data_IF_170745782939
#
_entry.id   IF_170745782939
#
_cell.length_a   1.000
_cell.length_b   1.000
_cell.length_c   1.000
_cell.angle_alpha   90.00
_cell.angle_beta   90.00
_cell.angle_gamma   90.00
#
_symmetry.space_group_name_H-M   'P 1'
#
loop_
_entity.id
_entity.type
_entity.pdbx_description
1 polymer ?
#
# COMPACT_ATOMS: atom_id res chain seq x y z
N UNK A 1 34.74 -41.83 24.24
CA UNK A 1 36.68 -42.05 24.59
C UNK A 1 36.14 -42.11 22.59
N UNK A 2 37.18 -41.69 22.25
CA UNK A 2 37.58 -41.68 20.90
C UNK A 2 38.08 -42.67 19.82
N UNK A 3 37.78 -42.90 18.62
CA UNK A 3 37.79 -42.75 17.33
C UNK A 3 38.61 -43.65 16.63
N UNK A 4 38.45 -44.12 15.32
CA UNK A 4 38.98 -43.96 14.14
C UNK A 4 38.00 -44.14 13.46
N UNK A 5 38.22 -43.32 11.84
CA UNK A 5 38.99 -43.51 10.79
C UNK A 5 38.92 -43.97 9.50
N UNK A 6 38.55 -43.37 8.85
CA UNK A 6 39.04 -43.82 7.40
C UNK A 6 38.33 -42.39 6.53
N UNK A 7 39.84 -41.26 6.15
CA UNK A 7 39.58 -40.02 5.32
C UNK A 7 39.95 -41.24 4.07
N UNK A 8 38.73 -41.19 3.17
CA UNK A 8 39.55 -41.61 1.84
C UNK A 8 39.72 -40.08 0.97
N UNK A 9 40.43 -39.82 0.24
CA UNK A 9 41.23 -38.97 0.03
C UNK A 9 40.79 -38.66 -1.52
N UNK A 10 39.56 -37.74 -1.99
CA UNK A 10 39.57 -37.53 -3.41
C UNK A 10 40.36 -35.32 -3.32
N UNK A 11 40.61 -35.38 -3.79
CA UNK A 11 41.37 -33.80 -4.80
C UNK A 11 40.36 -33.34 -5.43
N UNK A 12 40.03 -31.64 -4.64
CA UNK A 12 40.17 -30.73 -5.77
C UNK A 12 38.39 -30.72 -6.30
N UNK A 13 37.99 -30.62 -5.47
CA UNK A 13 36.59 -29.69 -5.70
C UNK A 13 36.24 -28.72 -4.71
N UNK A 14 35.94 -27.25 -4.86
CA UNK A 14 35.60 -26.47 -3.62
C UNK A 14 34.42 -26.25 -2.54
N UNK A 15 34.71 -26.70 -1.43
CA UNK A 15 33.63 -26.13 -0.58
C UNK A 15 32.90 -24.88 -1.28
N UNK A 16 31.38 -25.55 -1.53
CA UNK A 16 29.87 -24.87 -1.25
C UNK A 16 29.09 -25.69 -1.37
N UNK A 17 28.87 -26.92 -0.54
CA UNK A 17 27.35 -27.12 -0.04
C UNK A 17 26.42 -26.63 1.03
N UNK A 18 25.50 -25.92 0.80
CA UNK A 18 24.76 -25.94 1.49
C UNK A 18 24.62 -24.56 3.01
N UNK A 19 24.79 -23.30 2.22
CA UNK A 19 24.55 -22.18 3.45
C UNK A 19 23.54 -21.03 2.16
N UNK A 20 23.14 -21.82 0.96
CA UNK A 20 22.13 -20.91 0.45
C UNK A 20 20.83 -20.84 1.29
N UNK A 21 20.55 -19.79 2.34
CA UNK A 21 19.99 -18.91 3.23
C UNK A 21 19.03 -19.16 2.49
N UNK A 22 17.79 -19.51 2.50
CA UNK A 22 16.36 -19.04 1.22
C UNK A 22 16.19 -18.13 2.59
N UNK A 23 16.59 -16.39 1.55
CA UNK A 23 15.94 -15.67 2.10
C UNK A 23 14.15 -15.67 1.60
N UNK A 24 13.20 -16.05 2.01
CA UNK A 24 12.20 -16.24 2.23
C UNK A 24 11.60 -14.74 2.11
N UNK A 25 11.29 -14.11 0.81
CA UNK A 25 11.39 -12.42 0.72
C UNK A 25 9.54 -12.48 1.16
N UNK A 26 9.49 -12.48 2.06
CA UNK A 26 8.22 -12.61 2.77
C UNK A 26 7.98 -10.98 2.30
N UNK A 27 7.18 -10.94 1.06
CA UNK A 27 6.19 -9.99 0.46
C UNK A 27 5.24 -9.16 1.97
N UNK A 28 6.19 -8.02 2.83
CA UNK A 28 5.33 -7.95 4.00
C UNK A 28 3.51 -7.88 3.75
N UNK A 29 2.78 -8.68 4.36
CA UNK A 29 1.57 -8.76 4.08
C UNK A 29 0.77 -7.43 4.50
N UNK A 30 0.41 -6.58 3.50
CA UNK A 30 0.15 -5.30 3.34
C UNK A 30 -1.68 -5.61 3.78
N UNK A 31 -2.35 -5.17 4.73
CA UNK A 31 -4.09 -5.76 5.27
C UNK A 31 -4.49 -4.40 4.44
N UNK A 32 -5.33 -4.87 3.91
CA UNK A 32 -6.40 -3.87 2.80
C UNK A 32 -7.42 -3.33 4.29
N UNK A 33 -7.84 -1.83 3.97
CA UNK A 33 -8.74 -1.02 4.75
C UNK A 33 -9.64 -1.53 4.22
N UNK A 34 -10.75 -1.47 5.93
CA UNK A 34 -12.21 -1.85 5.56
C UNK A 34 -12.66 -0.27 5.06
N UNK A 35 -12.41 0.84 5.18
CA UNK A 35 -12.90 2.16 4.24
C UNK A 35 -12.56 2.43 3.24
N UNK A 36 -13.93 2.48 1.88
CA UNK A 36 -13.38 3.19 1.15
C UNK A 36 -12.03 3.98 0.61
N UNK A 37 -11.73 4.00 -0.11
CA UNK A 37 -10.53 4.92 -0.71
C UNK A 37 -11.06 6.35 -1.00
N UNK A 38 -12.25 6.80 -1.69
CA UNK A 38 -13.03 7.59 -1.55
C UNK A 38 -13.68 8.11 -0.26
N UNK A 39 -13.93 7.37 0.60
CA UNK A 39 -14.56 7.84 1.74
C UNK A 39 -13.23 8.71 2.37
N UNK A 40 -12.28 7.75 2.68
CA UNK A 40 -11.16 8.42 2.82
C UNK A 40 -10.48 9.62 2.87
N UNK A 41 -10.33 9.90 1.63
CA UNK A 41 -9.92 11.04 1.15
C UNK A 41 -11.00 11.66 1.09
N UNK A 42 -12.44 11.85 1.11
CA UNK A 42 -13.17 13.02 1.82
C UNK A 42 -13.17 13.65 3.36
N UNK A 43 -13.08 12.46 4.01
CA UNK A 43 -12.39 12.53 5.38
C UNK A 43 -11.46 13.21 5.87
N UNK A 44 -9.99 13.22 4.67
CA UNK A 44 -9.03 14.10 4.64
C UNK A 44 -9.71 15.81 4.54
N UNK A 45 -10.31 15.61 3.64
CA UNK A 45 -11.01 17.07 2.65
C UNK A 45 -11.64 17.95 3.90
N UNK A 46 -12.56 17.03 4.37
CA UNK A 46 -13.25 17.64 5.43
C UNK A 46 -12.44 18.01 6.81
N UNK A 47 -11.40 16.83 7.00
CA UNK A 47 -10.67 17.63 8.38
C UNK A 47 -9.82 18.81 8.22
N UNK A 48 -9.07 18.66 7.11
CA UNK A 48 -8.52 19.86 6.37
C UNK A 48 -9.56 21.50 6.86
N UNK A 49 -10.76 21.29 6.10
CA UNK A 49 -11.45 22.71 6.40
C UNK A 49 -11.97 22.71 7.99
N UNK A 50 -12.05 21.64 8.83
CA UNK A 50 -12.78 21.81 10.15
C UNK A 50 -11.86 21.54 11.64
N UNK A 51 -10.60 20.79 10.86
CA UNK A 51 -9.95 20.38 12.37
C UNK A 51 -8.90 21.57 12.51
N UNK A 52 -8.12 21.89 13.85
CA UNK A 52 -7.12 22.77 13.91
C UNK A 52 -5.76 21.98 13.54
N UNK A 53 -5.98 20.93 13.53
CA UNK A 53 -4.63 19.82 12.85
C UNK A 53 -4.54 20.44 11.42
N UNK A 54 -5.83 21.21 10.47
CA UNK A 54 -5.47 21.08 9.23
C UNK A 54 -5.82 23.19 9.17
N UNK A 55 -6.61 23.52 8.50
CA UNK A 55 -7.17 24.91 8.47
C UNK A 55 -8.31 25.15 8.92
N UNK A 56 -8.62 24.47 9.84
CA UNK A 56 -9.76 25.05 10.43
C UNK A 56 -9.25 25.11 12.23
N UNK A 57 -10.72 24.80 13.11
CA UNK A 57 -10.68 25.33 14.34
C UNK A 57 -10.86 24.67 15.25
N UNK A 58 -11.12 23.77 15.03
CA UNK A 58 -11.57 22.93 15.84
C UNK A 58 -11.06 21.52 16.35
N UNK A 59 -10.77 21.35 17.61
CA UNK A 59 -9.10 20.64 18.64
C UNK A 59 -10.05 19.50 18.54
N UNK A 60 -10.87 19.29 18.20
CA UNK A 60 -12.29 17.77 18.40
C UNK A 60 -13.09 17.64 17.11
N UNK A 61 -12.59 17.85 15.81
CA UNK A 61 -13.25 17.54 14.90
C UNK A 61 -13.79 16.26 14.29
N UNK A 62 -13.34 15.39 15.39
CA UNK A 62 -13.71 13.97 14.49
C UNK A 62 -15.50 13.89 14.42
N UNK A 63 -16.26 14.27 15.41
CA UNK A 63 -17.58 14.05 14.74
C UNK A 63 -18.27 15.30 13.89
N UNK A 64 -17.40 15.91 13.40
CA UNK A 64 -17.97 17.24 12.49
C UNK A 64 -17.49 16.80 11.25
N UNK A 65 -16.30 15.62 11.30
CA UNK A 65 -15.70 15.50 10.04
C UNK A 65 -16.89 14.15 9.47
N UNK A 66 -17.02 13.56 10.89
CA UNK A 66 -17.90 12.27 10.40
C UNK A 66 -19.45 12.89 9.83
N UNK A 67 -19.69 13.73 10.26
CA UNK A 67 -21.11 14.30 9.49
C UNK A 67 -20.79 14.98 8.43
N UNK A 68 -19.76 15.63 8.57
CA UNK A 68 -19.32 16.03 6.59
C UNK A 68 -18.92 15.72 5.33
N UNK A 69 -17.99 14.96 5.77
CA UNK A 69 -17.47 14.26 4.96
C UNK A 69 -18.12 13.83 3.73
N UNK A 70 -19.13 13.25 3.55
CA UNK A 70 -20.06 13.28 2.31
C UNK A 70 -20.43 13.87 1.63
N UNK A 71 -20.33 15.42 2.16
CA UNK A 71 -20.35 16.82 1.24
C UNK A 71 -18.98 16.81 0.20
N UNK A 72 -17.86 16.09 0.59
CA UNK A 72 -16.44 16.01 -0.19
C UNK A 72 -16.57 14.93 -1.10
N UNK A 73 -17.68 14.00 -1.31
CA UNK A 73 -17.37 13.00 -1.84
C UNK A 73 -17.31 12.88 -3.82
N UNK A 74 -17.75 13.92 -4.26
CA UNK A 74 -17.46 14.61 -5.22
C UNK A 74 -15.77 15.03 -5.77
N UNK A 75 -15.65 15.55 -4.95
CA UNK A 75 -14.01 15.86 -4.54
C UNK A 75 -12.88 15.38 -4.89
N UNK A 76 -13.32 13.44 -3.90
CA UNK A 76 -12.83 12.56 -3.59
C UNK A 76 -12.36 11.85 -4.81
N UNK A 77 -13.53 11.95 -5.54
CA UNK A 77 -14.05 11.19 -6.85
C UNK A 77 -12.88 12.06 -8.18
N UNK A 78 -13.24 13.42 -8.17
CA UNK A 78 -12.30 13.95 -8.87
C UNK A 78 -10.31 14.03 -9.02
N UNK A 79 -10.08 14.00 -7.69
CA UNK A 79 -8.94 13.49 -7.05
C UNK A 79 -8.57 11.93 -7.43
N UNK A 80 -9.29 11.46 -7.80
CA UNK A 80 -8.88 10.11 -7.76
C UNK A 80 -8.73 9.91 -9.72
N UNK A 81 -9.64 10.72 -10.35
CA UNK A 81 -10.15 10.58 -12.03
C UNK A 81 -8.15 11.28 -12.18
N UNK A 82 -7.91 11.80 -11.23
CA UNK A 82 -6.42 12.85 -11.78
C UNK A 82 -5.44 11.85 -11.45
N UNK A 83 -5.54 10.98 -10.52
CA UNK A 83 -4.62 9.40 -10.19
C UNK A 83 -4.71 8.19 -11.16
N UNK A 84 -5.97 8.23 -12.39
CA UNK A 84 -5.84 7.19 -13.63
C UNK A 84 -4.31 6.85 -13.90
N UNK A 85 -4.16 8.14 -14.34
CA UNK A 85 -2.62 8.07 -15.43
C UNK A 85 -1.59 8.04 -14.06
N UNK A 86 -0.51 6.97 -14.07
CA UNK A 86 0.61 7.14 -12.83
C UNK A 86 1.78 8.01 -13.86
N UNK A 87 2.39 8.98 -13.09
CA UNK A 87 3.49 9.34 -13.79
C UNK A 87 4.41 8.37 -13.90
N UNK A 88 5.98 9.00 -14.13
CA UNK A 88 7.33 8.34 -14.40
C UNK A 88 8.12 7.70 -13.48
N UNK A 89 7.75 8.16 -12.37
CA UNK A 89 7.95 7.72 -11.47
C UNK A 89 7.34 6.41 -10.31
N UNK A 90 6.05 6.71 -10.72
CA UNK A 90 5.31 5.67 -10.11
C UNK A 90 5.08 4.26 -11.06
N UNK A 91 5.37 4.48 -12.12
CA UNK A 91 5.56 3.47 -13.39
C UNK A 91 6.72 3.46 -13.55
N UNK A 92 7.99 3.55 -12.65
CA UNK A 92 9.03 3.17 -12.57
C UNK A 92 9.23 1.95 -11.23
N UNK A 93 8.62 2.57 -10.14
CA UNK A 93 8.23 1.42 -8.94
C UNK A 93 7.18 0.47 -9.14
N UNK A 94 6.48 0.33 -10.25
CA UNK A 94 5.52 -1.02 -10.47
C UNK A 94 4.85 -1.32 -12.06
N UNK A 95 4.09 -1.91 -11.98
CA UNK A 95 2.92 -1.87 -12.99
C UNK A 95 1.82 -1.22 -13.13
N UNK A 96 1.91 -0.57 -14.48
CA UNK A 96 0.98 0.55 -14.69
C UNK A 96 -0.27 0.22 -15.10
N UNK A 97 -0.56 -1.33 -15.39
CA UNK A 97 -1.44 -1.59 -15.74
C UNK A 97 -2.63 -2.41 -14.62
N UNK A 98 -1.61 -2.45 -13.34
CA UNK A 98 -2.55 -2.82 -12.28
C UNK A 98 -2.96 -1.61 -11.52
N UNK A 99 -1.98 -0.87 -11.56
CA UNK A 99 -2.58 0.17 -10.72
C UNK A 99 -3.17 0.78 -11.89
N UNK A 100 -3.53 1.26 -13.41
CA UNK A 100 -5.06 1.61 -13.92
C UNK A 100 -5.89 0.41 -13.43
N UNK A 101 -5.84 -0.76 -12.97
CA UNK A 101 -7.08 -1.75 -12.88
C UNK A 101 -7.54 -1.13 -10.97
N UNK A 102 -6.76 -0.80 -9.97
CA UNK A 102 -7.29 -0.32 -9.17
C UNK A 102 -7.72 1.24 -9.20
N UNK A 103 -7.20 2.06 -9.42
CA UNK A 103 -7.89 2.87 -9.69
C UNK A 103 -9.44 2.52 -10.63
N UNK A 104 -9.37 2.01 -11.64
CA UNK A 104 -10.47 1.89 -12.32
C UNK A 104 -11.52 1.04 -11.55
N UNK A 105 -11.35 0.45 -10.80
CA UNK A 105 -12.23 -0.71 -9.51
C UNK A 105 -13.02 0.42 -8.82
N UNK A 106 -12.03 1.65 -8.23
CA UNK A 106 -12.47 2.49 -7.51
C UNK A 106 -14.16 3.66 -7.93
N UNK A 107 -13.38 3.87 -8.93
CA UNK A 107 -14.10 4.50 -10.21
C UNK A 107 -15.35 4.06 -10.92
N UNK A 108 -15.30 2.72 -10.63
CA UNK A 108 -16.48 2.20 -11.26
C UNK A 108 -17.48 1.49 -10.39
N UNK A 109 -17.10 1.20 -8.98
CA UNK A 109 -18.25 1.47 -7.75
C UNK A 109 -19.03 2.78 -7.75
N UNK A 110 -18.67 3.52 -8.36
CA UNK A 110 -19.60 4.75 -8.48
C UNK A 110 -20.43 4.60 -9.45
N UNK A 111 -20.35 3.82 -10.02
CA UNK A 111 -21.71 3.75 -11.11
C UNK A 111 -22.47 2.87 -10.67
N UNK A 112 -22.13 1.95 -9.88
CA UNK A 112 -23.09 0.75 -9.32
C UNK A 112 -23.70 1.34 -7.98
N UNK A 113 -23.43 2.53 -7.79
CA UNK A 113 -24.28 2.97 -6.58
C UNK A 113 -25.36 4.42 -6.69
#
# INVERSE_FOLDING_TARGET
MAAASIYAILPGRKRELAAATLVREERPFMPTSCTPAVERIARVLAGRQLSLNGEGKDPHASGAVDAAWRDHVEDAYAILNTLREPDAQMAQAGDVAVWRSMIGAVLGSRAGA
#
